data_IF_564264189670
#
_entry.id   IF_564264189670
#
_cell.length_a   1.000
_cell.length_b   1.000
_cell.length_c   1.000
_cell.angle_alpha   90.00
_cell.angle_beta   90.00
_cell.angle_gamma   90.00
#
_symmetry.space_group_name_H-M   'P 1'
#
loop_
_entity.id
_entity.type
_entity.pdbx_description
1 polymer ?
#
# COMPACT_ATOMS: atom_id res chain seq x y z
N UNK A 1 -6.29 -26.19 20.19
CA UNK A 1 -5.88 -25.25 20.01
C UNK A 1 -6.61 -23.93 21.22
N UNK A 2 -5.19 -23.70 22.09
CA UNK A 2 -5.65 -22.87 23.10
C UNK A 2 -6.17 -21.93 22.59
N UNK A 3 -6.63 -21.48 23.67
CA UNK A 3 -7.73 -19.96 23.75
C UNK A 3 -6.62 -18.57 22.90
N UNK A 4 -5.42 -18.44 23.89
CA UNK A 4 -4.44 -17.64 23.18
C UNK A 4 -3.92 -18.11 21.65
N UNK A 5 -4.33 -19.05 21.10
CA UNK A 5 -3.63 -19.27 20.00
C UNK A 5 -4.61 -18.96 18.48
N UNK A 6 -5.78 -18.77 19.07
CA UNK A 6 -7.14 -18.50 18.85
C UNK A 6 -7.54 -17.12 18.25
N UNK A 7 -7.09 -16.30 19.89
CA UNK A 7 -6.83 -14.97 19.97
C UNK A 7 -5.89 -14.23 18.37
N UNK A 8 -4.52 -14.87 18.61
CA UNK A 8 -3.37 -14.39 18.01
C UNK A 8 -3.79 -14.51 16.23
N UNK A 9 -4.10 -16.16 16.07
CA UNK A 9 -4.93 -15.96 14.97
C UNK A 9 -5.99 -15.20 14.30
N UNK A 10 -6.76 -14.34 15.04
CA UNK A 10 -7.56 -13.89 14.74
C UNK A 10 -7.08 -12.30 13.79
N UNK A 11 -6.17 -11.88 15.48
CA UNK A 11 -5.31 -10.60 15.34
C UNK A 11 -4.51 -10.87 14.21
N UNK A 12 -3.56 -11.55 13.91
CA UNK A 12 -3.47 -11.56 12.09
C UNK A 12 -4.26 -11.44 11.13
N UNK A 13 -5.05 -12.09 11.50
CA UNK A 13 -6.10 -11.90 10.01
C UNK A 13 -6.52 -10.64 9.50
N UNK A 14 -7.01 -9.84 11.18
CA UNK A 14 -7.80 -8.24 11.33
C UNK A 14 -6.20 -7.32 10.97
N UNK A 15 -5.05 -7.80 11.21
CA UNK A 15 -4.32 -6.85 10.84
C UNK A 15 -3.85 -7.26 8.97
N UNK A 16 -3.77 -8.47 8.50
CA UNK A 16 -3.72 -8.82 7.19
C UNK A 16 -4.88 -7.94 6.29
N UNK A 17 -6.12 -8.01 6.71
CA UNK A 17 -6.85 -7.07 6.09
C UNK A 17 -7.46 -6.18 6.18
N UNK A 18 -6.41 -4.94 7.34
CA UNK A 18 -6.31 -3.34 7.55
C UNK A 18 -5.15 -3.32 6.16
N UNK A 19 -4.21 -4.19 6.22
CA UNK A 19 -3.10 -3.71 5.97
C UNK A 19 -3.24 -3.60 4.01
N UNK A 20 -4.22 -4.83 3.31
CA UNK A 20 -4.67 -4.48 2.31
C UNK A 20 -6.07 -3.19 2.01
N UNK A 21 -7.10 -3.68 3.08
CA UNK A 21 -7.72 -2.01 2.66
C UNK A 21 -6.83 -0.69 2.61
N UNK A 22 -5.80 -0.62 3.61
CA UNK A 22 -4.72 0.69 3.56
C UNK A 22 -4.28 0.81 1.88
N UNK A 23 -4.04 -0.26 1.61
CA UNK A 23 -3.15 -0.29 0.46
C UNK A 23 -3.98 0.17 -1.31
N UNK A 24 -5.28 -0.17 -0.80
CA UNK A 24 -6.04 -0.04 -1.93
C UNK A 24 -7.00 1.38 -1.92
N UNK A 25 -7.17 2.26 -0.54
CA UNK A 25 -7.17 3.26 -0.10
C UNK A 25 -5.94 4.15 -1.04
N UNK A 26 -4.89 3.63 -0.68
CA UNK A 26 -3.71 4.76 -0.95
C UNK A 26 -3.73 4.33 -2.20
N UNK A 27 -3.96 3.60 -3.28
CA UNK A 27 -4.33 3.23 -4.68
C UNK A 27 -4.74 4.07 -5.31
N UNK A 28 -6.16 4.16 -4.47
CA UNK A 28 -7.33 5.29 -5.23
C UNK A 28 -6.74 6.82 -4.72
N UNK A 29 -6.08 7.25 -3.95
CA UNK A 29 -5.00 8.38 -4.12
C UNK A 29 -4.65 8.95 -4.67
N UNK A 30 -3.40 8.08 -5.19
CA UNK A 30 -2.22 8.05 -6.30
C UNK A 30 -3.44 8.37 -7.34
N UNK A 31 -4.51 8.04 -7.85
CA UNK A 31 -5.28 7.94 -8.85
C UNK A 31 -5.60 9.43 -8.83
N UNK A 32 -6.63 9.75 -7.81
CA UNK A 32 -6.80 11.35 -7.82
C UNK A 32 -5.52 11.73 -7.68
N UNK A 33 -4.66 11.79 -7.20
CA UNK A 33 -3.40 12.92 -7.32
C UNK A 33 -3.12 12.92 -8.89
N UNK A 34 -2.97 12.00 -9.41
CA UNK A 34 -2.76 11.97 -10.72
C UNK A 34 -3.31 12.21 -11.50
N UNK A 35 -4.74 12.73 -11.72
CA UNK A 35 -5.71 13.19 -12.14
C UNK A 35 -5.51 14.74 -11.96
N UNK A 36 -5.31 15.08 -10.51
CA UNK A 36 -5.18 16.85 -10.23
C UNK A 36 -4.01 17.26 -10.86
N UNK A 37 -2.84 16.13 -10.99
CA UNK A 37 -1.55 17.15 -11.26
C UNK A 37 -2.12 17.07 -13.19
N UNK A 38 -2.51 16.45 -13.64
CA UNK A 38 -3.29 16.21 -15.35
C UNK A 38 -4.00 17.85 -15.35
N UNK A 39 -4.95 18.30 -14.58
CA UNK A 39 -5.67 19.31 -14.89
C UNK A 39 -4.88 20.77 -14.09
N UNK A 40 -3.75 20.29 -13.34
CA UNK A 40 -3.10 21.42 -12.10
C UNK A 40 -1.73 21.95 -12.97
N UNK A 41 -1.72 23.37 -13.10
CA UNK A 41 -0.55 24.00 -14.04
C UNK A 41 -0.36 25.16 -13.28
N UNK A 42 1.20 25.81 -13.67
CA UNK A 42 1.54 27.02 -13.27
C UNK A 42 1.87 26.74 -11.65
N UNK A 43 1.50 27.67 -11.10
CA UNK A 43 2.51 27.62 -9.52
C UNK A 43 1.69 26.46 -8.53
N UNK A 44 0.68 25.66 -8.61
CA UNK A 44 0.35 24.32 -7.99
C UNK A 44 1.08 23.62 -8.38
N UNK A 45 1.70 23.50 -9.69
CA UNK A 45 1.89 22.28 -10.42
C UNK A 45 3.11 21.63 -9.43
N UNK A 46 4.19 21.81 -8.86
CA UNK A 46 5.13 21.48 -8.12
C UNK A 46 4.42 20.84 -6.59
N UNK A 47 3.90 21.60 -6.31
CA UNK A 47 2.65 21.14 -4.89
C UNK A 47 2.16 19.65 -5.13
N UNK A 48 1.61 19.64 -6.46
CA UNK A 48 0.26 18.64 -6.56
C UNK A 48 1.67 17.30 -6.91
N UNK A 49 2.81 18.04 -7.80
CA UNK A 49 4.17 16.64 -8.20
C UNK A 49 4.38 16.13 -6.80
N UNK A 50 5.27 17.03 -5.99
CA UNK A 50 5.22 16.43 -4.78
C UNK A 50 4.28 15.57 -3.74
N UNK A 51 2.88 15.84 -3.66
CA UNK A 51 1.57 14.76 -3.46
C UNK A 51 2.02 14.07 -4.22
N UNK A 52 1.85 13.76 -5.19
CA UNK A 52 1.74 12.19 -5.91
C UNK A 52 3.27 11.62 -5.38
N UNK A 53 4.51 12.21 -5.78
CA UNK A 53 5.69 11.69 -5.41
C UNK A 53 5.36 11.08 -4.02
N UNK A 54 4.87 11.84 -2.75
CA UNK A 54 4.30 11.54 -1.71
C UNK A 54 3.04 10.01 -1.40
N UNK A 55 2.55 10.23 -2.05
CA UNK A 55 1.18 9.29 -2.39
C UNK A 55 2.01 8.13 -2.79
N UNK A 56 3.46 7.84 -3.85
CA UNK A 56 3.75 6.57 -4.05
C UNK A 56 4.75 6.09 -3.29
N UNK A 57 5.47 7.11 -1.93
CA UNK A 57 6.15 6.39 -1.36
C UNK A 57 5.34 5.75 -0.24
N UNK A 58 4.12 6.33 0.09
CA UNK A 58 3.25 5.68 0.92
C UNK A 58 2.44 4.35 0.61
N UNK A 59 2.42 4.20 -0.86
CA UNK A 59 1.81 3.41 -1.08
C UNK A 59 2.83 2.04 -0.95
N UNK A 60 3.85 2.23 -1.52
CA UNK A 60 5.29 1.28 -1.65
C UNK A 60 5.44 1.02 0.02
N UNK A 61 5.21 1.78 1.19
CA UNK A 61 5.32 1.03 2.18
C UNK A 61 4.46 0.63 2.81
N UNK A 62 2.73 0.85 2.28
CA UNK A 62 1.88 0.06 2.67
C UNK A 62 1.80 -1.41 2.10
N UNK A 63 2.39 -1.10 0.66
CA UNK A 63 2.40 -2.50 -0.31
C UNK A 63 3.76 -3.79 0.86
N UNK A 64 4.68 -3.02 1.40
CA UNK A 64 5.70 -3.56 1.96
C UNK A 64 4.76 -4.31 3.35
N UNK A 65 4.49 -3.43 3.84
CA UNK A 65 3.65 -3.79 5.11
C UNK A 65 2.50 -5.34 5.40
N UNK A 66 1.81 -4.87 3.57
CA UNK A 66 1.01 -6.36 3.40
C UNK A 66 1.57 -7.32 2.96
N UNK A 67 2.49 -7.26 2.60
CA UNK A 67 3.08 -8.57 1.94
C UNK A 67 4.14 -9.35 3.50
N UNK A 68 4.87 -8.21 4.42
CA UNK A 68 4.89 -8.80 5.40
C UNK A 68 3.83 -9.29 6.59
N UNK A 69 2.44 -9.02 6.45
CA UNK A 69 1.68 -9.72 7.15
C UNK A 69 1.23 -10.85 6.51
N UNK A 70 1.29 -10.90 5.16
CA UNK A 70 0.44 -11.86 4.44
C UNK A 70 1.20 -13.18 3.83
N UNK A 71 2.63 -12.80 3.45
CA UNK A 71 3.47 -13.86 3.25
C UNK A 71 3.86 -14.72 4.02
N UNK A 72 4.22 -16.01 4.14
CA UNK A 72 4.91 -16.95 4.70
C UNK A 72 6.16 -16.47 4.44
N UNK A 73 6.79 -15.42 3.66
CA UNK A 73 7.70 -15.68 3.60
C UNK A 73 7.85 -13.86 2.60
N UNK A 74 7.95 -12.64 3.15
CA UNK A 74 7.83 -11.46 2.95
C UNK A 74 8.71 -10.82 1.24
N UNK A 75 9.57 -11.36 1.61
CA UNK A 75 10.74 -11.00 0.57
C UNK A 75 10.37 -11.86 -0.85
N UNK A 76 9.52 -13.26 -0.91
CA UNK A 76 9.43 -14.00 -2.12
C UNK A 76 8.24 -12.86 -2.60
N UNK A 77 6.64 -13.13 -2.31
CA UNK A 77 5.90 -12.06 -2.20
C UNK A 77 6.27 -11.02 -3.24
N UNK A 78 7.44 -10.11 -2.62
CA UNK A 78 7.67 -8.93 -3.03
C UNK A 78 8.25 -8.78 -3.96
N UNK A 79 9.33 -9.76 -4.62
CA UNK A 79 9.86 -9.98 -5.53
C UNK A 79 8.91 -10.56 -7.11
N UNK A 80 8.06 -11.41 -6.68
CA UNK A 80 6.64 -12.08 -7.20
C UNK A 80 6.01 -10.97 -8.08
N UNK A 81 5.77 -10.10 -6.72
CA UNK A 81 4.85 -8.92 -7.57
C UNK A 81 5.39 -7.45 -8.48
N UNK A 82 6.83 -7.70 -8.29
CA UNK A 82 7.56 -6.53 -8.77
C UNK A 82 7.96 -7.11 -10.16
N UNK A 83 8.09 -8.07 -10.37
CA UNK A 83 8.24 -9.13 -11.87
C UNK A 83 6.63 -9.16 -12.67
N UNK A 84 5.82 -8.67 -11.75
CA UNK A 84 4.56 -8.99 -13.13
C UNK A 84 4.27 -7.90 -13.66
N UNK A 85 5.05 -6.26 -13.26
CA UNK A 85 4.76 -4.99 -13.48
C UNK A 85 5.79 -4.54 -14.46
N UNK A 86 6.51 -5.35 -14.70
CA UNK A 86 7.84 -5.13 -15.79
C UNK A 86 7.27 -5.65 -16.84
#
# INVERSE_FOLDING_TARGET
MSREEILRQQLKAEQAETARELAELLRLGQEMGRRLCNETHGDMYDEVRLLISLLHQTRAQADLIDAKLNSADPVADLMARRQQNN
#
